data_IF_767747715808
#
_entry.id   IF_767747715808
#
_cell.length_a   1.000
_cell.length_b   1.000
_cell.length_c   1.000
_cell.angle_alpha   90.00
_cell.angle_beta   90.00
_cell.angle_gamma   90.00
#
_symmetry.space_group_name_H-M   'P 1'
#
loop_
_entity.id
_entity.type
_entity.pdbx_description
1 polymer ?
#
# COMPACT_ATOMS: atom_id res chain seq x y z
N UNK A 1 -16.79 21.14 -9.09
CA UNK A 1 -16.79 19.80 -7.48
C UNK A 1 -15.43 18.77 -7.76
N UNK A 2 -16.45 17.63 -8.61
CA UNK A 2 -15.21 16.56 -8.74
C UNK A 2 -13.71 16.71 -8.48
N UNK A 3 -12.90 17.75 -9.35
CA UNK A 3 -11.58 18.12 -9.42
C UNK A 3 -11.27 18.57 -7.49
N UNK A 4 -11.51 19.07 -6.86
CA UNK A 4 -10.98 19.79 -5.61
C UNK A 4 -11.53 18.63 -4.58
N UNK A 5 -12.49 17.46 -4.35
CA UNK A 5 -12.84 16.77 -4.09
C UNK A 5 -11.39 15.33 -4.19
N UNK A 6 -11.06 14.99 -5.13
CA UNK A 6 -10.15 14.56 -5.90
C UNK A 6 -8.73 14.75 -5.58
N UNK A 7 -8.75 16.18 -5.32
CA UNK A 7 -7.19 16.86 -4.83
C UNK A 7 -7.33 16.40 -3.49
N UNK A 8 -8.15 16.50 -3.02
CA UNK A 8 -8.10 16.49 -0.98
C UNK A 8 -7.58 15.38 -0.25
N UNK A 9 -8.96 14.68 -1.64
CA UNK A 9 -8.55 12.45 -0.75
C UNK A 9 -7.17 12.73 -1.35
N UNK A 10 -6.45 13.29 -2.48
CA UNK A 10 -5.04 12.71 -3.12
C UNK A 10 -4.01 13.11 -1.72
N UNK A 11 -4.20 14.66 -1.39
CA UNK A 11 -3.62 14.99 -0.50
C UNK A 11 -3.41 14.30 0.84
N UNK A 12 -4.71 14.11 1.57
CA UNK A 12 -4.77 13.22 2.57
C UNK A 12 -3.99 12.22 2.49
N UNK A 13 -4.27 10.91 1.70
CA UNK A 13 -3.78 10.03 1.43
C UNK A 13 -2.22 9.79 1.10
N UNK A 14 -1.58 11.07 0.64
CA UNK A 14 -0.71 11.27 0.77
C UNK A 14 0.36 11.31 1.88
N UNK A 15 -0.59 12.10 2.94
CA UNK A 15 0.26 12.49 4.46
C UNK A 15 -0.37 11.42 4.84
N UNK A 16 -1.12 11.04 5.00
CA UNK A 16 -1.15 9.60 5.77
C UNK A 16 -0.31 8.27 4.85
N UNK A 17 0.60 7.98 4.28
CA UNK A 17 1.56 7.09 3.67
C UNK A 17 2.60 7.49 4.27
N UNK A 18 2.71 9.18 3.93
CA UNK A 18 3.96 9.72 4.56
C UNK A 18 3.96 9.19 6.08
N UNK A 19 3.14 9.54 7.13
CA UNK A 19 3.32 9.50 8.49
C UNK A 19 3.19 7.92 8.50
N UNK A 20 2.25 7.32 8.44
CA UNK A 20 2.78 5.66 8.47
C UNK A 20 3.96 4.95 7.51
N UNK A 21 4.73 5.44 6.31
CA UNK A 21 6.22 5.30 6.33
C UNK A 21 6.92 5.82 7.70
N UNK A 22 6.89 6.96 8.05
CA UNK A 22 7.79 7.35 8.96
C UNK A 22 7.77 6.39 10.39
N UNK A 23 6.65 6.34 10.66
CA UNK A 23 6.22 5.09 11.54
C UNK A 23 6.80 4.20 11.09
N UNK A 24 6.45 3.43 10.33
CA UNK A 24 7.04 1.89 9.72
C UNK A 24 8.70 2.02 9.40
N UNK A 25 9.34 3.08 9.25
CA UNK A 25 10.65 3.38 8.74
C UNK A 25 11.29 3.29 9.82
N UNK A 26 10.93 4.09 11.31
CA UNK A 26 11.11 3.84 12.76
C UNK A 26 11.46 2.60 13.82
N UNK A 27 10.35 1.60 13.29
CA UNK A 27 10.12 0.47 13.58
C UNK A 27 10.42 -0.67 12.95
N UNK A 28 11.15 -0.19 11.37
CA UNK A 28 11.89 -1.56 11.26
C UNK A 28 13.40 -1.07 10.89
N UNK A 29 13.53 0.24 10.30
CA UNK A 29 14.93 0.11 10.49
C UNK A 29 15.71 1.35 11.69
N UNK A 30 15.13 1.71 12.53
CA UNK A 30 15.10 2.51 14.12
C UNK A 30 15.48 3.56 13.25
N UNK A 31 15.21 4.73 11.77
CA UNK A 31 15.43 5.69 11.13
C UNK A 31 14.02 6.31 11.82
N UNK A 32 15.12 7.68 12.28
CA UNK A 32 14.50 8.78 12.56
C UNK A 32 14.91 9.82 12.22
N UNK A 33 13.90 11.28 12.15
CA UNK A 33 14.37 12.66 11.62
C UNK A 33 14.04 13.29 10.25
N UNK A 34 14.43 14.21 9.89
CA UNK A 34 13.95 15.11 8.85
C UNK A 34 14.70 14.26 7.40
N UNK A 35 16.38 14.02 7.85
CA UNK A 35 16.39 13.14 6.41
C UNK A 35 16.25 12.20 5.99
N UNK A 36 15.20 11.81 6.54
CA UNK A 36 14.33 9.63 6.09
C UNK A 36 13.42 10.32 4.92
N UNK A 37 12.91 11.59 5.15
CA UNK A 37 11.93 12.11 4.67
C UNK A 37 12.68 13.00 3.07
N UNK A 38 13.78 13.56 3.38
CA UNK A 38 14.48 14.29 2.12
C UNK A 38 15.49 12.89 2.07
N UNK A 39 15.61 11.83 2.13
CA UNK A 39 15.99 10.67 1.28
C UNK A 39 15.05 9.91 0.58
N UNK A 40 13.53 9.66 0.84
CA UNK A 40 12.84 8.71 0.78
C UNK A 40 12.16 9.61 -0.93
N UNK A 41 12.43 10.96 -1.05
CA UNK A 41 11.52 11.75 -2.59
C UNK A 41 12.78 11.34 -3.26
N UNK A 42 14.08 11.48 -3.52
CA UNK A 42 14.86 11.85 -4.34
C UNK A 42 14.94 9.84 -4.41
N UNK A 43 14.76 9.08 -3.65
CA UNK A 43 14.52 7.30 -3.63
C UNK A 43 13.29 6.97 -4.63
N UNK A 44 12.52 7.29 -4.78
CA UNK A 44 11.15 7.52 -5.19
C UNK A 44 11.32 7.97 -6.56
N UNK A 45 12.17 9.08 -6.99
CA UNK A 45 12.30 9.39 -8.21
C UNK A 45 13.54 8.53 -9.07
N UNK A 46 14.01 8.06 -8.32
CA UNK A 46 15.39 7.77 -8.98
C UNK A 46 15.15 6.31 -9.38
N UNK A 47 14.28 5.24 -8.72
CA UNK A 47 13.67 4.33 -8.62
C UNK A 47 12.30 3.61 -9.13
N UNK A 48 11.71 5.24 -9.28
CA UNK A 48 9.84 4.78 -10.32
C UNK A 48 9.48 3.89 -9.28
N UNK A 49 8.92 2.89 -9.97
CA UNK A 49 8.05 1.61 -9.42
C UNK A 49 8.91 0.79 -8.85
N UNK A 50 9.85 0.38 -8.26
CA UNK A 50 10.64 0.12 -6.84
C UNK A 50 10.32 0.84 -5.74
N UNK A 51 10.73 2.15 -6.03
CA UNK A 51 10.61 2.97 -4.72
C UNK A 51 9.55 3.44 -4.06
N UNK A 52 8.52 3.23 -5.37
CA UNK A 52 7.01 3.33 -4.71
C UNK A 52 6.82 2.17 -3.78
N UNK A 53 6.91 1.38 -4.67
CA UNK A 53 6.58 -0.33 -4.06
C UNK A 53 7.28 -0.23 -2.55
N UNK A 54 8.41 -0.01 -2.20
CA UNK A 54 9.35 0.15 -0.78
C UNK A 54 8.78 1.30 0.06
N UNK A 55 8.06 2.15 -0.66
CA UNK A 55 7.07 3.25 0.52
C UNK A 55 5.81 2.36 1.02
N UNK A 56 4.93 1.81 0.07
CA UNK A 56 3.99 0.95 0.56
C UNK A 56 4.43 0.02 1.16
N UNK A 57 5.11 -1.21 1.02
CA UNK A 57 5.49 -1.79 2.10
C UNK A 57 5.92 -1.47 3.40
N UNK A 58 6.93 -0.64 3.48
CA UNK A 58 7.43 0.20 4.65
C UNK A 58 6.15 0.59 5.52
N UNK A 59 5.34 1.08 4.65
CA UNK A 59 4.15 2.14 5.55
C UNK A 59 3.07 1.38 5.83
N UNK A 60 2.86 -0.46 4.82
CA UNK A 60 2.22 -1.48 5.72
C UNK A 60 2.90 -2.25 6.66
N UNK A 61 4.06 -1.55 6.88
CA UNK A 61 4.64 -2.11 8.12
C UNK A 61 4.09 -1.67 9.54
N UNK A 62 4.58 -0.11 8.85
CA UNK A 62 3.85 0.72 10.24
C UNK A 62 2.45 0.78 10.29
N UNK A 63 1.53 0.96 9.91
CA UNK A 63 0.17 0.35 9.77
C UNK A 63 0.54 -0.84 10.79
N UNK A 64 0.71 -1.86 10.76
CA UNK A 64 0.58 -3.72 10.90
C UNK A 64 1.14 -3.45 12.54
N UNK A 65 2.37 -2.73 12.40
CA UNK A 65 2.99 -2.96 13.80
C UNK A 65 2.95 -1.44 14.78
N UNK A 66 3.07 -0.55 14.28
CA UNK A 66 2.30 0.71 14.98
C UNK A 66 1.32 0.92 15.84
N UNK A 67 0.45 1.07 14.61
CA UNK A 67 -0.87 1.36 14.23
C UNK A 67 -1.53 0.22 14.65
N UNK A 68 -1.26 -0.94 14.99
CA UNK A 68 -1.78 -2.34 15.27
C UNK A 68 -3.21 -2.30 14.25
N UNK A 69 -3.09 -2.03 12.87
CA UNK A 69 -4.41 -2.36 12.05
C UNK A 69 -4.40 -4.04 11.98
N UNK A 70 -5.35 -4.11 11.94
CA UNK A 70 -5.38 -5.74 11.44
C UNK A 70 -4.96 -6.11 9.91
N UNK A 71 -4.10 -6.85 9.84
CA UNK A 71 -3.80 -7.39 8.61
C UNK A 71 -4.50 -7.37 7.15
N UNK A 72 -5.87 -7.62 7.30
CA UNK A 72 -6.73 -7.74 5.91
C UNK A 72 -6.94 -6.11 6.11
N UNK A 73 -7.11 -5.11 7.02
CA UNK A 73 -7.15 -3.57 6.59
C UNK A 73 -5.74 -3.10 5.66
N UNK A 74 -4.29 -3.66 6.34
CA UNK A 74 -3.49 -3.15 5.76
C UNK A 74 -3.35 -3.40 4.68
N UNK A 75 -3.59 -4.69 4.41
CA UNK A 75 -3.55 -5.61 2.94
C UNK A 75 -4.17 -4.45 1.92
N UNK A 76 -5.64 -4.13 2.20
CA UNK A 76 -6.82 -3.62 1.60
C UNK A 76 -6.57 -2.29 0.45
N UNK A 77 -5.39 -1.83 1.90
CA UNK A 77 -4.89 -0.36 1.89
C UNK A 77 -4.26 -0.42 1.14
N UNK A 78 -3.30 -1.13 1.60
CA UNK A 78 -1.19 -0.86 0.71
C UNK A 78 -1.39 -1.78 -0.68
N UNK A 79 -2.00 -2.60 -0.63
CA UNK A 79 -2.10 -3.93 -1.79
C UNK A 79 -3.49 -4.07 -2.53
N UNK A 80 -4.56 -2.81 -3.21
CA UNK A 80 -5.62 -3.12 -3.52
C UNK A 80 -5.40 -3.68 -4.57
N UNK A 81 -4.52 -3.63 -5.27
CA UNK A 81 -4.35 -4.64 -6.63
C UNK A 81 -4.49 -6.11 -6.41
N UNK A 82 -3.40 -6.45 -5.01
CA UNK A 82 -3.71 -7.93 -4.62
C UNK A 82 -5.02 -8.43 -4.40
N UNK A 83 -6.18 -7.78 -3.79
CA UNK A 83 -6.78 -8.05 -3.52
C UNK A 83 -7.91 -8.19 -4.71
N UNK A 84 -7.91 -7.63 -5.65
CA UNK A 84 -8.55 -7.68 -7.28
C UNK A 84 -7.88 -9.09 -7.88
N UNK A 85 -6.46 -9.26 -7.57
CA UNK A 85 -5.84 -10.18 -8.03
C UNK A 85 -6.77 -11.57 -7.44
N UNK A 86 -6.97 -11.63 -6.08
CA UNK A 86 -7.60 -12.53 -5.65
C UNK A 86 -8.83 -12.90 -6.32
N UNK A 87 -9.56 -12.00 -5.72
CA UNK A 87 -11.03 -12.09 -6.23
C UNK A 87 -11.10 -13.14 -7.86
N UNK A 88 -10.10 -12.09 -9.05
CA UNK A 88 -9.85 -12.60 -10.32
C UNK A 88 -9.44 -13.96 -10.65
N UNK A 89 -8.66 -14.36 -9.76
CA UNK A 89 -7.83 -15.09 -9.44
C UNK A 89 -9.36 -16.58 -8.85
N UNK A 90 -10.00 -16.43 -8.18
CA UNK A 90 -10.65 -17.50 -7.02
C UNK A 90 -12.08 -17.30 -8.18
N UNK A 91 -12.70 -15.92 -8.90
CA UNK A 91 -13.41 -16.32 -10.14
C UNK A 91 -13.22 -17.56 -11.18
N UNK A 92 -12.28 -17.35 -11.56
CA UNK A 92 -12.14 -17.88 -12.46
C UNK A 92 -11.26 -19.30 -12.55
N UNK A 93 -11.08 -20.08 -11.41
CA UNK A 93 -11.15 -20.98 -10.67
C UNK A 93 -12.40 -21.28 -10.60
N UNK A 94 -13.45 -20.89 -9.85
CA UNK A 94 -14.69 -21.20 -9.83
C UNK A 94 -14.98 -21.28 -11.03
N UNK A 95 -15.17 -20.23 -12.23
CA UNK A 95 -15.63 -20.24 -13.56
C UNK A 95 -15.47 -22.15 -14.36
N UNK A 96 -14.20 -22.05 -13.95
CA UNK A 96 -13.11 -23.72 -14.77
C UNK A 96 -13.84 -24.97 -13.83
N UNK A 97 -13.64 -25.15 -12.38
CA UNK A 97 -14.63 -26.01 -12.31
C UNK A 97 -16.12 -26.48 -12.26
N UNK A 98 -16.78 -25.06 -12.59
CA UNK A 98 -18.24 -25.12 -12.91
C UNK A 98 -18.23 -25.49 -14.46
N UNK A 99 -17.49 -25.09 -15.31
CA UNK A 99 -17.16 -25.82 -16.75
C UNK A 99 -17.08 -26.93 -16.73
N UNK A 100 -16.26 -27.73 -15.86
CA UNK A 100 -15.67 -29.29 -16.16
C UNK A 100 -17.35 -29.66 -15.49
N UNK A 101 -17.84 -29.50 -14.53
CA UNK A 101 -18.70 -30.21 -13.77
C UNK A 101 -20.27 -30.58 -14.91
N UNK A 102 -20.22 -29.48 -16.08
CA UNK A 102 -21.53 -29.30 -17.08
C UNK A 102 -20.96 -29.98 -18.15
N UNK A 103 -19.90 -30.53 -18.36
CA UNK A 103 -19.90 -31.45 -19.40
C UNK A 103 -19.94 -32.80 -18.74
#
# INVERSE_FOLDING_TARGET
MGGLVSFVVFIGLTVFYLIAFFDGAEAWFGWSGWWVGAAIIPAIILTGKLGSTFLVVVAGYGLYYVWKWPLWLVIGVCFPGLIAMVFVFTGSIIADIYGRLRR
#
